data_IF_979651381985
#
_entry.id   IF_979651381985
#
_cell.length_a   1.000
_cell.length_b   1.000
_cell.length_c   1.000
_cell.angle_alpha   90.00
_cell.angle_beta   90.00
_cell.angle_gamma   90.00
#
_symmetry.space_group_name_H-M   'P 1'
#
loop_
_entity.id
_entity.type
_entity.pdbx_description
1 polymer ?
#
# COMPACT_ATOMS: atom_id res chain seq x y z
N UNK A 1 21.83 -6.11 -14.77
CA UNK A 1 21.79 -7.10 -14.00
C UNK A 1 21.38 -6.36 -13.02
N UNK A 2 20.00 -6.43 -12.76
CA UNK A 2 19.17 -5.86 -11.09
C UNK A 2 20.13 -6.01 -10.12
N UNK A 3 20.27 -4.87 -9.23
CA UNK A 3 20.87 -4.67 -8.00
C UNK A 3 20.47 -5.48 -7.22
N UNK A 4 21.04 -6.81 -6.21
CA UNK A 4 20.65 -7.28 -5.27
C UNK A 4 19.78 -6.26 -4.37
N UNK A 5 18.63 -6.65 -3.77
CA UNK A 5 18.37 -6.04 -2.86
C UNK A 5 18.49 -6.06 -1.37
N UNK A 6 19.00 -7.72 -1.26
CA UNK A 6 19.44 -8.53 -0.10
C UNK A 6 20.40 -9.62 -0.18
N UNK A 7 20.97 -9.61 0.69
CA UNK A 7 22.06 -11.39 0.66
C UNK A 7 21.85 -11.96 1.79
N UNK A 8 21.66 -13.44 1.78
CA UNK A 8 22.02 -13.95 2.92
C UNK A 8 21.50 -15.44 2.45
N UNK A 9 20.97 -16.60 3.04
CA UNK A 9 20.52 -18.16 3.08
C UNK A 9 19.40 -18.60 3.01
N UNK A 10 18.90 -19.34 1.79
CA UNK A 10 18.02 -20.32 2.20
C UNK A 10 18.46 -21.68 3.29
N UNK A 11 17.05 -21.20 4.22
CA UNK A 11 17.60 -22.72 5.56
C UNK A 11 16.37 -23.42 5.27
N UNK A 12 16.62 -25.08 4.86
CA UNK A 12 15.84 -26.01 4.99
C UNK A 12 16.85 -27.13 5.56
N UNK A 13 15.78 -27.37 6.99
CA UNK A 13 16.75 -28.75 7.73
C UNK A 13 18.37 -27.92 8.24
N UNK A 14 18.64 -29.26 7.42
CA UNK A 14 20.76 -29.17 7.55
C UNK A 14 20.84 -28.18 6.13
N UNK A 15 20.32 -28.11 5.36
CA UNK A 15 20.73 -27.32 4.31
C UNK A 15 20.74 -25.94 4.24
N UNK A 16 22.00 -25.05 4.02
CA UNK A 16 22.21 -23.53 3.90
C UNK A 16 22.64 -23.21 2.33
N UNK A 17 21.70 -22.53 1.77
CA UNK A 17 21.90 -22.08 0.23
C UNK A 17 22.23 -21.27 0.41
N UNK A 18 23.55 -20.19 -0.02
CA UNK A 18 23.19 -18.62 -0.11
C UNK A 18 22.70 -17.97 -1.62
N UNK A 19 22.14 -17.05 -0.97
CA UNK A 19 21.20 -16.40 -2.04
C UNK A 19 21.54 -14.44 -2.09
N UNK A 20 20.79 -14.45 -3.20
CA UNK A 20 20.77 -12.67 -3.15
C UNK A 20 19.08 -12.65 -3.66
N UNK A 21 18.09 -11.74 -3.19
CA UNK A 21 17.20 -11.43 -3.63
C UNK A 21 17.58 -10.00 -4.34
N UNK A 22 16.39 -10.79 -5.40
CA UNK A 22 16.57 -9.09 -6.79
C UNK A 22 14.66 -9.53 -7.23
N UNK A 23 14.69 -7.83 -7.09
CA UNK A 23 12.94 -7.31 -7.85
C UNK A 23 12.61 -8.58 -8.87
N UNK A 24 11.24 -8.70 -8.85
CA UNK A 24 10.91 -9.50 -10.05
C UNK A 24 10.16 -8.49 -10.96
N UNK A 25 9.85 -7.52 -10.36
CA UNK A 25 8.99 -6.68 -11.45
C UNK A 25 9.99 -4.82 -11.25
N UNK A 26 9.54 -4.51 -12.33
CA UNK A 26 9.81 -3.03 -12.73
C UNK A 26 8.98 -1.78 -12.04
N UNK A 27 9.69 -0.97 -11.40
CA UNK A 27 8.71 0.25 -11.53
C UNK A 27 8.84 1.07 -12.49
N UNK A 28 7.64 1.76 -13.07
CA UNK A 28 7.26 2.40 -14.38
C UNK A 28 6.68 3.62 -14.08
N UNK A 29 6.78 3.73 -13.17
CA UNK A 29 5.45 5.36 -12.66
C UNK A 29 6.38 6.19 -13.04
N UNK A 30 5.51 7.33 -13.55
CA UNK A 30 6.57 9.01 -13.57
C UNK A 30 6.64 9.55 -12.43
N UNK A 31 8.32 9.79 -11.84
CA UNK A 31 8.66 10.59 -10.50
C UNK A 31 8.40 11.75 -10.92
N UNK A 32 7.76 12.90 -10.18
CA UNK A 32 8.05 14.23 -10.11
C UNK A 32 8.74 14.51 -8.81
N UNK A 33 9.11 15.76 -8.99
CA UNK A 33 10.06 16.17 -7.90
C UNK A 33 9.16 17.93 -7.60
N UNK A 34 9.19 18.13 -6.62
CA UNK A 34 8.40 19.14 -6.05
C UNK A 34 9.13 20.54 -5.95
N UNK A 35 8.50 21.44 -7.18
CA UNK A 35 9.24 22.74 -7.75
C UNK A 35 8.16 23.86 -7.24
N UNK A 36 8.68 24.96 -7.07
CA UNK A 36 7.69 26.22 -7.00
C UNK A 36 7.83 27.05 -8.25
N UNK A 37 6.20 26.76 -8.44
CA UNK A 37 5.99 27.18 -9.63
C UNK A 37 6.26 28.36 -10.27
N UNK A 38 6.74 29.58 -9.56
CA UNK A 38 6.60 30.21 -9.84
C UNK A 38 8.43 30.73 -10.88
N UNK A 39 9.34 30.30 -9.92
CA UNK A 39 10.53 29.99 -10.30
C UNK A 39 11.20 29.09 -10.78
N UNK A 40 10.75 27.82 -10.66
CA UNK A 40 10.76 25.95 -10.87
C UNK A 40 12.26 25.95 -9.90
N UNK A 41 12.12 26.82 -8.68
CA UNK A 41 12.65 26.17 -7.65
C UNK A 41 12.78 24.98 -6.69
N UNK A 42 13.49 24.19 -6.55
CA UNK A 42 13.50 22.77 -6.05
C UNK A 42 12.98 23.25 -4.45
N UNK A 43 11.77 22.45 -4.03
CA UNK A 43 11.24 23.11 -2.57
C UNK A 43 12.26 21.84 -1.98
N UNK A 44 12.35 22.07 -0.66
CA UNK A 44 13.10 21.47 0.42
C UNK A 44 12.26 21.11 1.40
N UNK A 45 11.89 19.86 2.21
CA UNK A 45 11.28 19.89 3.17
C UNK A 45 12.23 20.07 4.15
N UNK A 46 11.81 20.51 5.49
CA UNK A 46 12.39 20.36 7.24
C UNK A 46 11.77 19.41 7.95
N UNK A 47 12.46 18.63 8.90
CA UNK A 47 11.41 18.02 10.13
C UNK A 47 11.53 18.89 11.25
N UNK A 48 10.68 19.35 12.16
CA UNK A 48 10.34 20.32 13.07
C UNK A 48 9.71 19.31 13.83
N UNK A 49 10.42 19.24 15.32
CA UNK A 49 10.01 18.79 16.32
C UNK A 49 9.16 19.91 17.66
N UNK A 50 7.83 19.03 17.32
CA UNK A 50 6.69 19.85 17.92
C UNK A 50 7.02 20.72 19.02
N UNK A 51 8.06 19.72 20.23
CA UNK A 51 7.24 20.37 21.74
C UNK A 51 8.67 21.61 21.75
N UNK A 52 9.58 21.55 20.86
CA UNK A 52 10.81 23.11 21.00
C UNK A 52 10.90 23.30 19.73
N UNK A 53 10.40 23.47 18.83
CA UNK A 53 10.37 23.72 17.53
C UNK A 53 11.58 23.68 16.79
N UNK A 54 12.67 22.91 17.24
CA UNK A 54 14.12 22.98 16.56
C UNK A 54 13.64 21.95 15.49
N UNK A 55 14.60 22.44 13.98
CA UNK A 55 14.95 21.81 12.53
C UNK A 55 15.67 20.43 13.33
N UNK A 56 14.87 19.38 12.90
CA UNK A 56 15.63 17.85 13.51
C UNK A 56 16.38 17.49 11.98
N UNK A 57 17.51 16.81 12.31
CA UNK A 57 18.33 16.37 11.27
C UNK A 57 17.43 14.46 11.25
N UNK A 58 17.82 13.83 10.43
CA UNK A 58 16.75 12.40 10.19
C UNK A 58 17.57 10.85 11.78
N UNK A 59 18.81 11.38 11.90
CA UNK A 59 19.93 10.68 12.62
C UNK A 59 18.97 10.72 14.48
N UNK A 60 18.54 11.81 14.52
CA UNK A 60 17.48 11.90 15.65
C UNK A 60 16.48 12.11 16.03
N UNK A 61 15.86 10.99 15.02
CA UNK A 61 14.33 11.32 14.96
C UNK A 61 14.25 9.40 14.59
N UNK A 62 13.90 8.55 16.01
CA UNK A 62 13.29 7.92 16.45
C UNK A 62 11.75 7.22 16.18
N UNK A 63 11.62 6.10 16.18
CA UNK A 63 9.86 5.48 16.62
C UNK A 63 9.66 5.68 18.04
N UNK A 64 8.69 6.40 18.35
CA UNK A 64 7.90 6.06 19.59
C UNK A 64 6.53 5.35 19.55
N UNK A 65 6.78 4.48 20.57
CA UNK A 65 5.08 3.70 20.99
C UNK A 65 4.72 4.13 22.21
N UNK A 66 3.58 4.84 22.28
CA UNK A 66 2.78 4.90 23.17
C UNK A 66 2.02 3.45 23.55
N UNK A 67 2.67 3.81 25.34
CA UNK A 67 2.31 2.61 26.34
C UNK A 67 1.12 3.10 26.89
N UNK A 68 1.22 4.43 27.34
CA UNK A 68 -0.05 4.88 27.89
C UNK A 68 -0.28 6.41 27.80
N UNK A 69 -1.29 7.05 27.73
CA UNK A 69 -1.74 8.29 27.61
C UNK A 69 -0.43 9.71 27.27
N UNK A 70 0.25 8.86 28.63
CA UNK A 70 1.45 10.14 28.94
C UNK A 70 2.76 9.02 28.86
N UNK A 71 2.89 8.37 28.50
CA UNK A 71 4.36 7.47 28.61
C UNK A 71 4.52 6.90 26.50
N UNK A 72 5.30 7.28 26.45
CA UNK A 72 6.29 6.85 25.20
C UNK A 72 7.38 6.19 25.40
N UNK A 73 7.36 5.10 24.83
CA UNK A 73 8.94 4.33 24.83
C UNK A 73 9.82 4.74 23.56
N UNK A 74 10.36 5.20 23.10
CA UNK A 74 11.79 5.53 22.11
C UNK A 74 12.11 4.18 21.90
N UNK A 75 11.93 4.12 20.28
CA UNK A 75 12.59 2.84 19.78
C UNK A 75 13.50 2.93 18.72
N UNK A 76 14.67 3.09 18.49
CA UNK A 76 15.61 3.11 18.07
C UNK A 76 15.80 2.56 16.51
N UNK A 77 16.29 2.75 15.11
CA UNK A 77 16.64 1.98 14.21
C UNK A 77 17.55 1.10 14.46
N UNK A 78 18.44 1.18 15.26
CA UNK A 78 19.36 0.18 15.63
C UNK A 78 18.85 -0.85 16.88
N UNK A 79 18.37 0.00 17.39
CA UNK A 79 17.63 -1.35 18.51
C UNK A 79 16.80 -2.24 18.11
N UNK A 80 15.80 -1.90 16.73
CA UNK A 80 14.98 -2.39 15.96
C UNK A 80 16.06 -3.67 14.89
N UNK A 81 17.16 -3.12 15.03
CA UNK A 81 18.02 -3.88 13.54
C UNK A 81 18.75 -5.10 14.83
N UNK A 82 19.27 -4.03 15.41
CA UNK A 82 19.87 -5.55 16.75
C UNK A 82 19.14 -6.47 17.66
N UNK A 83 17.56 -6.26 17.23
CA UNK A 83 16.80 -7.34 17.02
C UNK A 83 17.32 -8.65 17.40
N UNK A 84 17.30 -9.60 17.87
CA UNK A 84 18.03 -11.39 17.75
C UNK A 84 16.97 -11.93 17.30
N UNK A 85 16.30 -11.84 15.74
CA UNK A 85 15.78 -12.52 15.22
C UNK A 85 16.38 -13.63 14.24
N UNK A 86 16.00 -15.33 14.44
CA UNK A 86 16.74 -16.00 14.13
C UNK A 86 16.36 -15.66 12.45
N UNK A 87 15.83 -15.40 12.12
CA UNK A 87 15.29 -15.29 10.37
C UNK A 87 15.91 -14.12 9.78
N UNK A 88 16.70 -13.02 10.87
CA UNK A 88 17.64 -12.04 10.47
C UNK A 88 18.18 -11.92 9.12
N UNK A 89 18.89 -12.39 8.76
CA UNK A 89 19.68 -13.39 7.28
C UNK A 89 19.41 -14.40 6.95
N UNK A 90 18.60 -14.92 6.86
CA UNK A 90 17.82 -16.42 6.73
C UNK A 90 16.21 -16.46 6.17
N UNK A 91 16.17 -16.91 4.91
CA UNK A 91 14.92 -17.48 4.18
C UNK A 91 14.65 -18.96 4.90
N UNK A 92 13.98 -19.02 6.15
CA UNK A 92 13.94 -20.20 6.56
C UNK A 92 12.48 -20.97 6.00
N UNK A 93 12.49 -21.94 5.38
CA UNK A 93 11.54 -22.61 5.08
C UNK A 93 10.89 -23.78 6.10
N UNK A 94 9.42 -23.28 6.85
CA UNK A 94 8.77 -23.91 7.27
C UNK A 94 7.99 -25.15 6.76
N UNK A 95 7.03 -24.93 5.64
CA UNK A 95 6.57 -26.21 5.49
C UNK A 95 6.43 -26.11 3.60
N UNK A 96 5.80 -27.18 2.88
CA UNK A 96 5.54 -27.43 1.70
C UNK A 96 3.94 -27.31 1.67
N UNK A 97 3.12 -26.86 0.87
CA UNK A 97 1.63 -26.99 0.54
C UNK A 97 1.36 -26.98 -0.80
N UNK A 98 0.50 -27.30 -1.31
CA UNK A 98 -0.15 -27.27 -2.48
C UNK A 98 -0.28 -25.80 -3.01
N UNK A 99 -0.10 -25.19 -3.87
CA UNK A 99 -0.28 -24.35 -4.40
C UNK A 99 -1.71 -23.53 -4.19
N UNK A 100 -3.09 -24.30 -4.80
CA UNK A 100 -4.16 -23.87 -4.57
C UNK A 100 -4.38 -23.10 -2.97
N UNK A 101 -4.39 -24.29 -2.28
CA UNK A 101 -4.55 -23.90 -0.79
C UNK A 101 -3.78 -21.72 -0.24
N UNK A 102 -3.02 -21.67 -1.11
CA UNK A 102 -2.89 -20.42 -0.79
C UNK A 102 -3.46 -19.40 -1.44
N UNK A 103 -4.25 -19.07 -0.61
CA UNK A 103 -5.48 -17.56 -1.26
C UNK A 103 -4.34 -16.69 -1.76
N UNK A 104 -4.57 -15.90 -2.98
CA UNK A 104 -4.22 -14.77 -4.14
C UNK A 104 -4.27 -13.41 -2.87
N UNK A 105 -5.10 -13.42 -1.86
CA UNK A 105 -5.30 -12.01 -1.13
C UNK A 105 -3.87 -12.15 -0.34
N UNK A 106 -3.08 -13.18 0.10
CA UNK A 106 -1.84 -13.60 0.96
C UNK A 106 -0.95 -12.75 0.14
N UNK A 107 -0.98 -13.09 -1.34
CA UNK A 107 0.65 -12.68 -1.98
C UNK A 107 1.00 -10.89 -1.78
N UNK A 108 1.86 -10.53 -2.04
CA UNK A 108 2.41 -9.08 -2.36
C UNK A 108 3.83 -9.01 -3.06
N UNK A 109 4.76 -8.48 -3.06
CA UNK A 109 6.04 -8.04 -3.38
C UNK A 109 6.68 -9.69 -4.03
N UNK A 110 6.70 -9.60 -5.46
CA UNK A 110 7.43 -10.64 -5.92
C UNK A 110 8.93 -10.15 -6.20
N UNK A 111 9.87 -10.91 -5.78
CA UNK A 111 11.35 -11.19 -6.01
C UNK A 111 12.08 -12.89 -6.68
N UNK A 112 13.02 -12.30 -7.23
CA UNK A 112 13.64 -13.58 -8.46
C UNK A 112 14.71 -13.89 -6.76
N UNK A 113 15.18 -15.23 -6.65
CA UNK A 113 16.47 -15.44 -5.77
C UNK A 113 17.46 -16.11 -6.52
N UNK A 114 18.83 -15.58 -6.73
CA UNK A 114 19.82 -15.71 -7.41
C UNK A 114 20.72 -16.10 -6.81
N UNK A 115 21.40 -17.14 -7.30
CA UNK A 115 23.10 -17.94 -6.17
C UNK A 115 24.05 -16.92 -5.88
N UNK A 116 24.48 -16.92 -4.29
CA UNK A 116 25.72 -16.26 -4.19
C UNK A 116 26.57 -17.10 -3.74
N UNK A 117 27.87 -17.03 -4.97
CA UNK A 117 28.64 -18.23 -5.82
C UNK A 117 28.35 -19.09 -6.18
N UNK A 118 29.21 -19.51 -6.48
CA UNK A 118 29.50 -20.77 -7.01
C UNK A 118 28.97 -22.25 -6.82
N UNK A 119 29.75 -22.05 -4.99
CA UNK A 119 29.03 -23.60 -4.04
C UNK A 119 27.72 -23.44 -3.63
N UNK A 120 26.90 -22.23 -4.11
CA UNK A 120 25.10 -22.07 -3.78
C UNK A 120 24.81 -23.10 -5.22
N UNK A 121 25.21 -23.21 -6.40
CA UNK A 121 24.57 -23.57 -7.53
C UNK A 121 23.89 -24.86 -7.50
N UNK A 122 24.93 -25.78 -6.77
CA UNK A 122 24.24 -27.26 -6.92
C UNK A 122 22.96 -27.53 -5.69
N UNK A 123 23.41 -26.76 -4.79
CA UNK A 123 21.97 -27.26 -4.13
C UNK A 123 20.86 -25.82 -4.41
N UNK A 124 21.17 -25.16 -4.60
CA UNK A 124 20.28 -24.47 -5.13
C UNK A 124 19.21 -24.73 -6.46
N UNK A 125 20.03 -25.40 -7.24
CA UNK A 125 19.47 -26.36 -8.70
C UNK A 125 18.53 -27.54 -7.71
N UNK A 126 19.17 -28.24 -6.87
CA UNK A 126 18.50 -29.46 -6.34
C UNK A 126 16.92 -29.10 -5.61
N UNK A 127 16.88 -27.66 -4.58
CA UNK A 127 16.06 -27.32 -4.01
C UNK A 127 14.99 -26.78 -5.29
N UNK A 128 15.00 -26.40 -6.25
CA UNK A 128 14.40 -25.86 -7.43
C UNK A 128 13.78 -27.07 -8.39
N UNK A 129 14.53 -27.92 -8.38
CA UNK A 129 13.84 -29.35 -8.72
C UNK A 129 12.84 -30.12 -8.37
N UNK A 130 13.17 -30.11 -6.99
CA UNK A 130 12.88 -30.66 -5.98
C UNK A 130 11.54 -29.82 -6.06
N UNK A 131 10.99 -28.70 -6.09
CA UNK A 131 9.68 -27.63 -5.87
C UNK A 131 8.96 -27.90 -7.06
N UNK A 132 9.49 -28.26 -8.31
CA UNK A 132 9.26 -28.50 -10.01
C UNK A 132 8.79 -30.17 -9.67
N UNK A 133 9.22 -30.71 -9.13
CA UNK A 133 8.90 -32.39 -9.27
C UNK A 133 7.51 -32.46 -8.52
N UNK A 134 7.29 -31.83 -7.47
CA UNK A 134 6.97 -31.90 -6.22
C UNK A 134 4.97 -31.74 -6.49
N UNK A 135 5.44 -30.41 -7.73
CA UNK A 135 4.13 -30.00 -7.63
C UNK A 135 3.59 -28.90 -6.40
N UNK A 136 4.59 -28.71 -4.98
CA UNK A 136 4.52 -27.91 -4.10
C UNK A 136 4.93 -26.80 -3.97
N UNK A 137 4.60 -26.02 -3.22
CA UNK A 137 5.15 -24.32 -2.67
C UNK A 137 5.63 -24.48 -1.65
N UNK A 138 6.61 -23.97 -1.38
CA UNK A 138 7.33 -23.68 0.04
C UNK A 138 7.71 -22.73 0.78
N UNK A 139 6.57 -23.06 2.49
CA UNK A 139 6.37 -21.85 2.91
C UNK A 139 7.19 -21.42 3.51
N UNK A 140 7.94 -19.92 3.72
CA UNK A 140 9.25 -20.13 4.73
C UNK A 140 9.11 -18.50 5.61
N UNK A 141 9.76 -18.11 6.26
CA UNK A 141 9.92 -17.26 7.30
C UNK A 141 11.19 -16.17 6.77
N UNK A 142 10.90 -15.24 6.86
CA UNK A 142 12.34 -14.17 6.97
C UNK A 142 12.20 -13.00 7.31
N UNK A 143 13.05 -12.04 7.61
CA UNK A 143 13.32 -10.96 8.27
C UNK A 143 13.41 -9.94 7.44
N UNK A 144 13.00 -8.79 6.76
CA UNK A 144 13.13 -7.59 5.72
C UNK A 144 13.09 -6.88 6.80
N UNK A 145 13.60 -5.59 6.39
CA UNK A 145 13.29 -4.15 7.27
C UNK A 145 13.37 -4.10 8.46
N UNK A 146 13.79 -5.09 9.51
CA UNK A 146 13.44 -5.32 10.71
C UNK A 146 11.78 -6.20 10.86
N UNK A 147 11.70 -6.62 10.39
CA UNK A 147 9.73 -7.34 10.73
C UNK A 147 10.19 -8.47 10.28
N UNK A 148 9.73 -9.86 10.91
CA UNK A 148 9.79 -11.41 10.28
C UNK A 148 8.27 -11.25 9.47
N UNK A 149 8.58 -11.72 7.95
CA UNK A 149 7.15 -11.98 7.20
C UNK A 149 7.21 -13.32 6.58
N UNK A 150 6.46 -13.54 6.37
CA UNK A 150 5.81 -15.04 5.49
C UNK A 150 5.97 -14.57 4.09
N UNK A 151 6.45 -15.75 3.48
CA UNK A 151 7.17 -15.94 2.38
C UNK A 151 6.37 -17.46 1.31
N UNK A 152 6.36 -17.19 0.10
CA UNK A 152 5.96 -18.15 -0.47
C UNK A 152 7.13 -18.40 -1.41
N UNK A 153 7.88 -19.67 -1.57
CA UNK A 153 8.79 -19.94 -2.22
C UNK A 153 8.38 -21.11 -3.66
N UNK A 154 8.25 -20.24 -4.64
CA UNK A 154 7.54 -21.04 -6.00
C UNK A 154 8.33 -21.05 -7.34
N UNK A 155 8.51 -21.93 -8.25
CA UNK A 155 9.29 -22.40 -9.38
C UNK A 155 8.70 -21.58 -10.52
N UNK A 156 9.28 -20.43 -11.19
CA UNK A 156 8.65 -20.25 -12.49
C UNK A 156 10.09 -19.90 -13.40
N UNK A 157 9.70 -20.36 -15.05
CA UNK A 157 10.66 -20.43 -16.11
C UNK A 157 12.10 -20.99 -15.39
N UNK A 158 12.49 -21.92 -14.08
CA UNK A 158 13.61 -22.24 -14.22
C UNK A 158 14.58 -21.04 -13.22
N UNK A 159 13.45 -20.37 -12.41
CA UNK A 159 14.19 -19.53 -11.14
C UNK A 159 13.09 -19.40 -9.72
N UNK A 160 14.14 -19.49 -9.02
CA UNK A 160 13.24 -19.71 -7.49
C UNK A 160 12.39 -17.80 -6.88
N UNK A 161 10.77 -18.23 -7.11
CA UNK A 161 10.51 -16.67 -6.80
C UNK A 161 9.90 -16.76 -5.57
N UNK A 162 10.67 -15.31 -4.52
CA UNK A 162 10.08 -15.55 -3.38
C UNK A 162 8.90 -14.56 -3.47
N UNK A 163 7.60 -14.88 -2.90
CA UNK A 163 6.15 -13.95 -2.55
C UNK A 163 6.61 -13.59 -1.40
N UNK A 164 6.17 -12.52 -0.82
CA UNK A 164 6.25 -11.80 0.50
C UNK A 164 4.20 -12.13 0.85
N UNK A 165 4.64 -12.44 1.54
CA UNK A 165 2.61 -13.08 2.32
C UNK A 165 2.53 -12.45 3.71
N UNK A 166 1.30 -11.67 3.43
CA UNK A 166 0.33 -11.31 4.78
C UNK A 166 0.04 -12.62 5.78
N UNK A 167 0.34 -12.03 6.92
CA UNK A 167 0.11 -13.15 8.24
C UNK A 167 -1.78 -13.47 7.93
N UNK A 168 -1.92 -14.59 8.33
CA UNK A 168 -3.10 -14.65 8.47
C UNK A 168 -4.52 -13.87 9.46
N UNK A 169 -3.89 -13.53 10.36
CA UNK A 169 -3.92 -12.28 10.79
C UNK A 169 -4.61 -10.80 10.15
N UNK A 170 -3.89 -10.79 9.34
CA UNK A 170 -4.00 -9.70 8.37
C UNK A 170 -5.01 -9.41 6.90
N UNK A 171 -5.13 -10.30 7.32
CA UNK A 171 -6.51 -10.66 6.11
C UNK A 171 -7.95 -10.64 7.07
N UNK A 172 -8.41 -9.60 6.43
CA UNK A 172 -9.94 -9.77 6.76
C UNK A 172 -10.87 -10.54 6.24
N UNK A 173 -11.88 -11.23 7.35
CA UNK A 173 -12.71 -11.95 6.56
C UNK A 173 -13.81 -11.26 5.69
N UNK A 174 -14.35 -11.99 4.86
CA UNK A 174 -14.94 -11.31 3.60
C UNK A 174 -15.93 -11.49 4.30
N UNK A 175 -16.78 -12.34 5.35
CA UNK A 175 -18.59 -12.63 5.72
C UNK A 175 -18.89 -11.45 6.24
N UNK A 176 -18.12 -10.35 6.69
CA UNK A 176 -18.74 -9.00 6.67
C UNK A 176 -19.24 -8.12 5.98
N UNK A 177 -18.60 -7.92 4.74
CA UNK A 177 -18.31 -7.60 3.35
C UNK A 177 -19.65 -8.10 2.24
N UNK A 178 -19.78 -8.62 2.07
CA UNK A 178 -21.08 -9.61 1.32
C UNK A 178 -22.39 -9.05 1.45
N UNK A 179 -23.18 -8.94 0.89
CA UNK A 179 -24.24 -8.41 0.66
C UNK A 179 -24.85 -9.93 1.27
N UNK A 180 -26.49 -9.47 1.97
CA UNK A 180 -27.57 -10.13 2.39
C UNK A 180 -27.78 -11.04 1.25
N UNK A 181 -27.76 -12.51 1.24
CA UNK A 181 -28.40 -13.19 0.04
C UNK A 181 -29.64 -13.12 -0.10
N UNK A 182 -29.26 -12.55 -1.86
CA UNK A 182 -30.07 -12.28 -2.85
C UNK A 182 -30.33 -13.23 -3.32
N UNK A 183 -31.45 -14.01 -3.89
CA UNK A 183 -32.39 -14.97 -4.67
C UNK A 183 -32.22 -14.05 -6.67
N UNK A 184 -31.05 -14.79 -7.15
CA UNK A 184 -31.08 -14.59 -8.17
C UNK A 184 -31.71 -15.71 -9.55
N UNK A 185 -31.85 -15.56 -10.45
CA UNK A 185 -32.58 -16.55 -11.61
C UNK A 185 -31.70 -17.66 -12.51
N UNK A 186 -31.80 -18.86 -12.16
CA UNK A 186 -30.81 -19.34 -13.47
C UNK A 186 -30.86 -18.97 -14.31
N UNK A 187 -32.15 -18.38 -15.33
CA UNK A 187 -31.91 -17.88 -16.60
C UNK A 187 -31.06 -16.29 -16.86
N UNK A 188 -31.08 -15.43 -15.32
CA UNK A 188 -30.30 -14.65 -15.40
C UNK A 188 -28.63 -14.66 -15.20
N UNK A 189 -27.80 -15.85 -14.51
CA UNK A 189 -26.95 -16.36 -14.71
C UNK A 189 -26.44 -16.85 -16.25
N UNK A 190 -27.19 -17.48 -16.74
CA UNK A 190 -26.80 -17.90 -17.21
C UNK A 190 -26.65 -17.01 -18.53
N UNK A 191 -27.42 -15.85 -18.43
CA UNK A 191 -27.16 -14.49 -19.86
C UNK A 191 -25.87 -14.17 -19.22
N UNK A 192 -25.28 -13.65 -17.98
CA UNK A 192 -24.45 -13.27 -17.35
C UNK A 192 -23.22 -14.06 -17.66
N UNK A 193 -23.40 -15.31 -17.56
CA UNK A 193 -22.45 -16.09 -18.26
C UNK A 193 -21.89 -16.20 -19.91
N UNK A 194 -23.10 -16.14 -20.94
CA UNK A 194 -22.76 -15.70 -22.11
C UNK A 194 -22.04 -14.28 -22.26
N UNK A 195 -22.34 -12.67 -21.74
CA UNK A 195 -21.91 -12.12 -21.90
C UNK A 195 -20.41 -12.25 -21.51
N UNK A 196 -19.92 -12.85 -20.09
CA UNK A 196 -18.75 -13.47 -19.65
C UNK A 196 -17.71 -13.76 -20.74
N UNK A 197 -18.41 -14.88 -21.42
CA UNK A 197 -17.68 -15.70 -22.72
C UNK A 197 -17.21 -14.42 -23.60
N UNK A 198 -18.00 -13.85 -24.30
CA UNK A 198 -18.14 -12.66 -24.87
C UNK A 198 -16.79 -11.84 -24.43
N UNK A 199 -16.28 -11.52 -22.94
CA UNK A 199 -15.78 -10.26 -22.80
C UNK A 199 -14.24 -11.60 -23.05
N UNK A 200 -14.21 -12.48 -22.33
CA UNK A 200 -13.14 -13.28 -22.11
C UNK A 200 -12.02 -13.42 -23.24
N UNK A 201 -10.75 -13.02 -22.14
CA UNK A 201 -9.28 -12.94 -23.55
C UNK A 201 -8.66 -13.96 -22.95
N UNK A 202 -7.77 -14.04 -23.85
CA UNK A 202 -6.34 -15.45 -23.70
C UNK A 202 -5.80 -14.55 -22.82
N UNK A 203 -5.29 -13.44 -22.89
CA UNK A 203 -4.17 -12.86 -22.40
C UNK A 203 -4.12 -11.57 -22.12
N UNK A 204 -3.26 -11.21 -20.85
CA UNK A 204 -3.23 -9.45 -20.16
C UNK A 204 -2.45 -8.25 -21.15
N UNK A 205 -1.69 -9.28 -22.39
CA UNK A 205 -0.34 -7.87 -22.97
C UNK A 205 -1.55 -6.58 -23.80
N UNK A 206 -2.40 -7.02 -24.33
CA UNK A 206 -3.20 -6.07 -24.66
C UNK A 206 -3.71 -4.60 -23.77
N UNK A 207 -3.36 -4.39 -22.22
CA UNK A 207 -3.74 -3.66 -21.64
C UNK A 207 -2.47 -3.12 -21.35
N UNK A 208 -2.63 -1.60 -21.55
CA UNK A 208 -1.93 -0.91 -20.76
C UNK A 208 -1.96 0.48 -19.65
N UNK A 209 -0.75 0.84 -19.16
CA UNK A 209 -1.45 1.92 -18.35
C UNK A 209 -1.49 3.49 -19.30
N UNK A 210 -2.73 3.70 -19.80
CA UNK A 210 -3.47 4.56 -20.49
C UNK A 210 -3.10 5.78 -19.27
N UNK A 211 -3.10 5.68 -17.96
CA UNK A 211 -2.60 7.08 -17.20
C UNK A 211 -1.54 7.73 -17.87
N UNK A 212 -0.62 6.76 -17.85
CA UNK A 212 0.93 6.71 -17.95
C UNK A 212 0.92 7.22 -19.48
N UNK A 213 0.51 6.93 -20.50
CA UNK A 213 0.72 7.29 -21.45
C UNK A 213 0.31 8.48 -21.80
N UNK A 214 -1.41 9.06 -21.03
CA UNK A 214 -1.59 10.35 -21.57
C UNK A 214 -0.35 11.53 -20.42
N UNK A 215 -0.15 10.85 -19.44
CA UNK A 215 0.32 11.48 -18.54
C UNK A 215 2.18 12.01 -19.09
N UNK A 216 2.59 11.16 -19.86
CA UNK A 216 3.92 11.57 -20.52
C UNK A 216 3.45 12.00 -22.07
N UNK A 217 2.74 12.18 -22.73
CA UNK A 217 2.16 13.05 -23.51
C UNK A 217 1.99 14.42 -23.19
N UNK A 218 1.01 14.49 -22.06
CA UNK A 218 0.95 16.16 -21.46
C UNK A 218 2.32 16.33 -21.31
N UNK A 219 3.31 15.51 -20.21
CA UNK A 219 4.82 16.48 -20.28
C UNK A 219 5.40 16.82 -21.54
N UNK A 220 5.38 15.71 -22.74
CA UNK A 220 6.06 16.06 -23.84
C UNK A 220 5.17 17.54 -24.22
N UNK A 221 4.10 17.29 -24.45
CA UNK A 221 3.35 18.62 -24.60
C UNK A 221 4.15 20.18 -24.31
N UNK A 222 4.27 19.86 -22.88
CA UNK A 222 4.03 21.01 -22.21
C UNK A 222 5.72 21.52 -22.12
N UNK A 223 6.95 20.25 -22.85
CA UNK A 223 8.29 20.72 -22.66
C UNK A 223 8.05 21.63 -24.35
N UNK A 224 7.66 20.91 -25.18
CA UNK A 224 7.98 21.30 -26.66
C UNK A 224 6.89 22.88 -26.93
N UNK A 225 6.19 23.55 -25.52
CA UNK A 225 5.01 24.42 -25.41
C UNK A 225 4.19 24.38 -26.34
N UNK A 226 4.00 23.17 -26.84
CA UNK A 226 2.30 22.69 -27.49
C UNK A 226 1.40 22.92 -27.01
N UNK A 227 -0.04 23.48 -27.41
CA UNK A 227 -0.84 22.91 -26.50
C UNK A 227 -1.05 21.22 -25.82
N UNK A 228 -1.65 21.14 -24.37
CA UNK A 228 -2.15 20.17 -24.39
C UNK A 228 -2.99 19.66 -25.21
N UNK A 229 -2.69 18.17 -25.12
CA UNK A 229 -3.31 16.98 -26.10
C UNK A 229 -4.79 17.34 -25.77
N UNK A 230 -5.51 17.61 -26.55
CA UNK A 230 -6.82 17.00 -25.99
C UNK A 230 -7.33 15.26 -25.57
N UNK A 231 -7.93 15.50 -24.66
CA UNK A 231 -8.58 14.41 -24.50
C UNK A 231 -9.01 13.90 -26.09
N UNK A 232 -8.29 13.16 -26.97
CA UNK A 232 -9.09 12.70 -27.80
C UNK A 232 -9.87 12.05 -27.79
N UNK A 233 -10.77 12.28 -28.36
CA UNK A 233 -12.20 11.09 -28.31
C UNK A 233 -11.90 9.64 -29.01
N UNK A 234 -10.91 9.17 -28.54
CA UNK A 234 -10.46 8.10 -28.49
C UNK A 234 -11.15 7.26 -28.80
N UNK A 235 -11.48 6.77 -29.86
CA UNK A 235 -12.71 5.78 -30.72
C UNK A 235 -13.75 5.49 -29.77
N UNK A 236 -15.00 6.12 -29.88
CA UNK A 236 -16.43 5.88 -28.54
C UNK A 236 -16.31 4.80 -28.93
N UNK A 237 -15.67 3.85 -27.80
CA UNK A 237 -15.25 2.49 -27.85
C UNK A 237 -17.01 2.15 -27.70
N UNK A 238 -17.73 1.68 -28.56
CA UNK A 238 -19.06 1.96 -28.98
C UNK A 238 -19.63 1.62 -28.28
N UNK A 239 -20.03 3.21 -27.36
CA UNK A 239 -21.09 2.92 -26.98
C UNK A 239 -22.49 2.15 -26.72
N UNK A 240 -23.14 1.85 -28.13
CA UNK A 240 -23.90 1.32 -29.10
C UNK A 240 -24.75 0.12 -28.72
N UNK A 241 -24.01 -1.00 -27.94
CA UNK A 241 -24.39 -2.06 -26.93
C UNK A 241 -24.70 -2.69 -25.84
N UNK A 242 -24.51 -1.18 -25.11
CA UNK A 242 -25.17 -1.41 -23.38
C UNK A 242 -26.81 -0.43 -23.60
N UNK A 243 -26.92 0.29 -24.13
CA UNK A 243 -28.30 0.79 -24.63
C UNK A 243 -29.31 -0.18 -25.28
N UNK A 244 -28.39 -0.87 -25.86
CA UNK A 244 -29.07 -2.39 -26.46
C UNK A 244 -29.73 -3.48 -25.24
N UNK A 245 -28.61 -3.56 -24.48
CA UNK A 245 -28.98 -4.72 -23.35
C UNK A 245 -30.07 -4.08 -22.29
N UNK A 246 -30.40 -2.76 -22.26
CA UNK A 246 -31.40 -2.14 -21.64
C UNK A 246 -32.93 -2.11 -22.16
N UNK A 247 -32.56 -1.77 -23.87
CA UNK A 247 -33.47 -2.18 -24.36
C UNK A 247 -34.55 -3.94 -24.78
N UNK A 248 -33.19 -4.36 -24.78
CA UNK A 248 -32.99 -6.17 -24.95
C UNK A 248 -34.00 -6.94 -23.86
N UNK A 249 -33.21 -6.37 -22.55
CA UNK A 249 -34.11 -6.73 -21.40
C UNK A 249 -35.60 -6.23 -21.34
N UNK A 250 -35.99 -4.81 -21.18
CA UNK A 250 -37.03 -4.62 -21.13
C UNK A 250 -37.94 -5.07 -22.54
N UNK A 251 -37.64 -5.58 -23.86
CA UNK A 251 -38.15 -5.55 -24.74
C UNK A 251 -38.72 -7.62 -24.30
N UNK A 252 -37.89 -8.19 -23.99
CA UNK A 252 -37.65 -9.59 -22.86
C UNK A 252 -38.82 -9.95 -21.87
N UNK A 253 -38.58 -9.12 -20.99
CA UNK A 253 -39.85 -8.56 -19.99
C UNK A 253 -41.38 -8.48 -20.93
N UNK A 254 -41.63 -7.56 -21.52
CA UNK A 254 -42.78 -7.22 -22.28
C UNK A 254 -43.31 -8.42 -23.01
N UNK A 255 -42.56 -8.94 -23.75
CA UNK A 255 -42.55 -10.14 -24.44
C UNK A 255 -43.66 -11.48 -23.49
N UNK A 256 -42.63 -11.57 -22.26
CA UNK A 256 -42.86 -12.18 -21.11
C UNK A 256 -43.91 -12.12 -20.67
N UNK A 257 -44.90 -10.83 -20.66
CA UNK A 257 -45.88 -10.62 -20.03
C UNK A 257 -47.32 -10.74 -21.23
N UNK A 258 -46.66 -10.12 -22.26
CA UNK A 258 -47.45 -10.30 -23.24
C UNK A 258 -48.24 -12.10 -23.52
N UNK A 259 -47.28 -13.63 -23.12
CA UNK A 259 -47.35 -14.43 -23.58
C UNK A 259 -47.93 -14.95 -21.90
N UNK A 260 -47.92 -14.45 -21.06
CA UNK A 260 -48.76 -14.82 -19.93
C UNK A 260 -49.73 -14.78 -19.72
N UNK A 261 -50.60 -13.77 -20.56
CA UNK A 261 -51.89 -13.64 -21.17
C UNK A 261 -52.78 -12.98 -19.90
N UNK A 262 -52.10 -11.70 -19.77
CA UNK A 262 -52.71 -10.56 -18.28
C UNK A 262 -52.79 -9.21 -19.61
N UNK A 263 -53.91 -9.39 -19.66
CA UNK A 263 -54.91 -7.64 -20.30
C UNK A 263 -56.02 -7.36 -19.13
N UNK A 264 -56.02 -6.08 -18.52
CA UNK A 264 -56.71 -6.10 -17.64
C UNK A 264 -56.83 -6.49 -16.54
N UNK A 265 -56.39 -5.87 -15.19
CA UNK A 265 -56.59 -5.35 -14.24
C UNK A 265 -55.94 -4.28 -14.01
N UNK A 266 -56.43 -3.08 -13.37
CA UNK A 266 -54.95 -1.53 -13.76
C UNK A 266 -54.04 -1.46 -12.42
N UNK A 267 -53.08 -1.31 -12.47
CA UNK A 267 -52.10 0.33 -12.16
C UNK A 267 -50.97 0.21 -12.89
N UNK A 268 -51.04 1.30 -13.59
CA UNK A 268 -49.63 2.00 -14.02
C UNK A 268 -48.11 2.07 -13.09
N UNK A 269 -47.17 1.38 -13.28
CA UNK A 269 -45.94 1.10 -12.80
C UNK A 269 -45.64 2.56 -13.20
N UNK A 270 -45.82 3.55 -12.54
CA UNK A 270 -44.98 5.02 -12.73
C UNK A 270 -43.50 4.70 -12.54
N UNK A 271 -42.53 4.81 -13.32
CA UNK A 271 -41.27 5.50 -13.18
C UNK A 271 -41.10 6.29 -12.61
N UNK A 272 -40.61 5.66 -11.35
CA UNK A 272 -40.24 7.28 -10.94
C UNK A 272 -39.01 7.91 -11.41
N UNK A 273 -38.61 8.86 -11.69
CA UNK A 273 -37.52 9.80 -11.54
C UNK A 273 -36.68 9.98 -10.08
N UNK A 274 -35.55 9.37 -9.75
CA UNK A 274 -34.72 9.62 -8.57
C UNK A 274 -34.23 10.37 -8.88
N UNK A 275 -35.08 11.94 -8.92
CA UNK A 275 -34.55 13.31 -8.56
C UNK A 275 -33.60 13.37 -7.44
N UNK A 276 -32.45 13.77 -7.25
CA UNK A 276 -31.58 14.22 -6.55
C UNK A 276 -32.13 15.02 -4.96
N UNK A 277 -32.22 14.19 -3.83
CA UNK A 277 -33.37 14.70 -2.64
C UNK A 277 -32.47 15.95 -2.74
N UNK A 278 -33.15 17.10 -2.55
CA UNK A 278 -33.04 18.78 -2.35
C UNK A 278 -33.15 18.82 -0.69
N UNK A 279 -32.12 18.39 -0.15
CA UNK A 279 -31.77 18.93 1.44
C UNK A 279 -32.02 20.69 1.66
N UNK A 280 -33.73 20.38 1.96
CA UNK A 280 -34.12 21.66 2.13
C UNK A 280 -33.10 21.97 3.72
N UNK A 281 -33.03 23.55 4.13
CA UNK A 281 -32.38 24.29 4.86
C UNK A 281 -32.66 23.79 5.99
N UNK A 282 -31.28 23.38 6.89
CA UNK A 282 -31.49 23.26 8.37
C UNK A 282 -31.18 24.30 8.85
N UNK A 283 -32.27 24.98 9.32
CA UNK A 283 -31.90 26.34 10.13
C UNK A 283 -30.71 26.34 11.09
N UNK A 284 -30.16 27.56 11.12
CA UNK A 284 -29.18 27.84 12.16
C UNK A 284 -29.44 27.71 13.51
N UNK A 285 -29.20 27.43 14.41
CA UNK A 285 -29.24 26.92 15.96
C UNK A 285 -28.45 28.59 16.26
N UNK A 286 -29.27 29.72 16.74
CA UNK A 286 -29.28 30.74 17.17
C UNK A 286 -27.80 31.04 18.48
N UNK A 287 -27.29 31.67 18.09
CA UNK A 287 -26.29 32.84 18.97
C UNK A 287 -26.62 32.86 20.75
N UNK A 288 -26.38 31.96 21.49
CA UNK A 288 -26.59 32.05 22.70
C UNK A 288 -25.15 32.96 23.39
N UNK A 289 -25.74 34.21 23.71
CA UNK A 289 -24.74 34.84 23.97
C UNK A 289 -23.84 34.47 25.68
N UNK A 290 -23.26 34.06 26.31
CA UNK A 290 -22.31 33.89 27.23
C UNK A 290 -22.48 35.58 27.88
N UNK A 291 -23.06 35.12 28.75
CA UNK A 291 -22.80 36.47 29.75
C UNK A 291 -21.60 36.67 30.84
N UNK A 292 -21.78 38.33 30.57
CA UNK A 292 -20.54 38.66 31.56
C UNK A 292 -20.64 38.36 33.09
N UNK A 293 -19.74 38.21 33.76
CA UNK A 293 -19.59 38.47 35.06
C UNK A 293 -18.06 39.06 35.62
N UNK A 294 -18.67 40.50 36.27
CA UNK A 294 -17.60 40.69 36.88
C UNK A 294 -17.64 40.38 38.53
N UNK A 295 -16.74 40.27 38.82
CA UNK A 295 -15.82 40.57 40.31
C UNK A 295 -14.83 39.73 40.62
N UNK A 296 -13.95 39.93 41.75
CA UNK A 296 -13.65 41.27 41.88
C UNK A 296 -11.86 41.17 42.37
N UNK A 297 -11.10 42.39 43.21
CA UNK A 297 -10.02 42.21 43.16
C UNK A 297 -9.46 42.36 44.68
N UNK A 298 -8.55 41.24 44.77
CA UNK A 298 -7.65 41.57 46.09
C UNK A 298 -6.38 41.14 46.03
N UNK A 299 -5.27 42.28 45.89
CA UNK A 299 -4.60 42.96 46.94
C UNK A 299 -3.57 42.50 47.41
N UNK A 300 -2.67 42.60 46.94
CA UNK A 300 -0.98 42.99 47.71
C UNK A 300 -0.95 42.90 49.00
N UNK A 301 0.40 42.25 48.76
CA UNK A 301 2.15 42.61 49.58
C UNK A 301 3.30 42.36 49.06
N UNK A 302 4.46 43.32 48.45
CA UNK A 302 5.55 43.94 49.11
C UNK A 302 6.34 42.52 49.71
N UNK A 303 7.78 42.49 48.90
CA UNK A 303 8.84 42.16 49.72
C UNK A 303 9.97 41.91 48.62
N UNK A 304 11.13 42.50 48.92
CA UNK A 304 12.37 42.98 48.31
C UNK A 304 13.55 42.15 48.92
N UNK A 305 14.94 41.94 48.01
CA UNK A 305 15.97 41.75 48.04
C UNK A 305 16.56 40.61 47.55
N UNK A 306 17.93 40.15 47.09
CA UNK A 306 19.02 40.95 46.99
C UNK A 306 19.70 39.42 46.30
N UNK A 307 20.77 40.14 45.39
CA UNK A 307 22.08 39.85 45.02
C UNK A 307 21.96 38.65 44.60
N UNK A 308 23.21 37.79 43.42
CA UNK A 308 24.69 38.21 43.67
C UNK A 308 24.87 37.43 42.37
N UNK A 309 26.12 38.39 41.44
CA UNK A 309 26.91 38.52 40.51
C UNK A 309 28.03 36.99 40.46
N UNK A 310 28.30 36.70 39.59
CA UNK A 310 28.91 36.73 38.97
C UNK A 310 30.76 36.54 39.29
N UNK A 311 31.22 35.76 39.18
CA UNK A 311 32.94 35.28 38.98
C UNK A 311 33.89 34.92 40.33
N UNK A 312 34.87 33.65 40.65
CA UNK A 312 35.60 33.24 39.16
C UNK A 312 36.20 31.99 39.58
N UNK A 313 37.00 32.05 38.77
CA UNK A 313 38.37 30.98 38.57
C UNK A 313 38.42 29.47 39.45
N UNK A 314 39.41 28.73 38.84
CA UNK A 314 40.34 29.09 37.45
C UNK A 314 41.33 27.84 37.79
N UNK A 315 41.90 27.71 36.81
CA UNK A 315 43.32 26.52 36.96
C UNK A 315 43.24 25.79 35.72
N UNK A 316 43.96 25.61 34.91
CA UNK A 316 45.36 24.97 34.01
C UNK A 316 45.73 23.93 34.07
N UNK A 317 46.19 23.33 33.17
CA UNK A 317 47.49 22.84 32.49
C UNK A 317 47.07 21.42 32.84
N UNK A 318 47.66 20.45 31.78
CA UNK A 318 48.83 19.63 31.69
C UNK A 318 48.68 19.14 29.92
N UNK A 319 49.49 19.21 29.19
CA UNK A 319 49.42 18.75 28.17
C UNK A 319 50.04 16.96 27.78
N UNK A 320 50.23 15.65 27.51
CA UNK A 320 51.41 15.03 27.60
C UNK A 320 51.88 14.44 26.25
N UNK A 321 53.42 14.43 26.61
CA UNK A 321 54.11 14.24 25.45
C UNK A 321 54.01 13.28 24.89
N UNK A 322 54.63 12.77 23.68
CA UNK A 322 54.97 11.01 22.86
C UNK A 322 56.22 10.68 23.69
N UNK A 323 55.86 9.02 23.53
CA UNK A 323 57.02 8.12 23.80
C UNK A 323 56.92 6.94 22.90
N UNK A 324 57.25 6.79 21.99
CA UNK A 324 57.28 5.65 20.97
C UNK A 324 58.30 4.34 21.18
N UNK A 325 57.84 3.10 21.07
CA UNK A 325 58.44 2.28 20.74
C UNK A 325 58.12 1.06 20.40
#
# INVERSE_FOLDING_TARGET
>A
MPRPLWAGAISFGLVTIPVKIVSATEDHDVHFHRVHLTDMGRVRTRKVCELDGQVVSQDEIGKGYEVSKDQTVAVTDEELEQMPLPTAKAIEIVAFVDADTIDPVRISDSYYLTVDGQVAAKPYTLLRKALERSSKVAVAKFAWHGRERLGLLRIREGAIVLHSMKWPDEVRAPQELAPRAVEVGEEEIEQALQLADRMTIDDLSGFRDEYREALEDIIAAKADGKPLPSPDEGEEKKTGEVVDLMAALNASVKAAKESRGEDHDGQDATVHEMHPAKKTGRTAPAKKKAASSKTAAAKKTTARSTSAAKKSAGKKTAAKKRSAS
#
